data_IF_390137250083
#
_entry.id   IF_390137250083
#
_cell.length_a   1.000
_cell.length_b   1.000
_cell.length_c   1.000
_cell.angle_alpha   90.00
_cell.angle_beta   90.00
_cell.angle_gamma   90.00
#
_symmetry.space_group_name_H-M   'P 1'
#
loop_
_entity.id
_entity.type
_entity.pdbx_description
1 polymer ?
#
# COMPACT_ATOMS: atom_id res chain seq x y z
N UNK A 1 16.62 -21.39 13.40
CA UNK A 1 17.52 -22.13 12.56
C UNK A 1 18.01 -21.18 12.08
N UNK A 2 19.40 -21.09 12.06
CA UNK A 2 20.24 -20.05 11.73
C UNK A 2 20.73 -20.25 10.19
N UNK A 3 20.65 -18.83 9.70
CA UNK A 3 20.73 -19.04 7.98
C UNK A 3 22.05 -18.97 8.11
N UNK A 4 23.02 -20.32 7.86
CA UNK A 4 24.11 -21.04 7.47
C UNK A 4 24.41 -19.77 6.29
N UNK A 5 25.50 -19.35 6.16
CA UNK A 5 25.81 -18.22 5.03
C UNK A 5 26.22 -19.19 4.38
N UNK A 6 25.47 -19.74 3.12
CA UNK A 6 26.30 -20.50 1.98
C UNK A 6 26.78 -19.71 1.11
N UNK A 7 28.32 -19.91 1.45
CA UNK A 7 29.37 -19.39 0.00
C UNK A 7 28.77 -19.26 -0.98
N UNK A 8 28.72 -18.21 -1.62
CA UNK A 8 28.49 -18.05 -3.10
C UNK A 8 27.06 -17.62 -2.94
N UNK A 9 26.34 -17.50 -2.27
CA UNK A 9 24.73 -17.34 -2.62
C UNK A 9 24.45 -15.87 -2.52
N UNK A 10 23.81 -15.77 -3.36
CA UNK A 10 23.12 -13.69 -3.31
C UNK A 10 22.37 -14.07 -2.84
N UNK A 11 21.99 -13.26 -1.23
CA UNK A 11 21.02 -12.60 -0.85
C UNK A 11 20.25 -11.64 -1.32
N UNK A 12 19.36 -11.16 -1.56
CA UNK A 12 18.36 -10.21 -1.75
C UNK A 12 17.14 -10.18 -0.95
N UNK A 13 16.62 -8.97 -0.40
CA UNK A 13 15.48 -8.80 0.77
C UNK A 13 14.61 -7.56 0.31
N UNK A 14 13.18 -7.58 0.39
CA UNK A 14 12.42 -6.91 -0.12
C UNK A 14 11.34 -6.62 1.06
N UNK A 15 10.91 -5.39 1.42
CA UNK A 15 10.36 -5.11 2.52
C UNK A 15 8.17 -5.50 1.65
N UNK A 16 7.48 -5.53 2.94
CA UNK A 16 6.18 -5.18 2.95
C UNK A 16 5.84 -3.94 2.81
N UNK A 17 4.82 -3.47 2.81
CA UNK A 17 4.40 -2.34 3.05
C UNK A 17 3.09 -2.53 3.48
N UNK A 18 2.46 -0.73 4.49
CA UNK A 18 1.65 -0.70 5.17
C UNK A 18 1.05 0.80 4.07
N UNK A 19 -0.50 0.70 3.93
CA UNK A 19 -0.95 1.24 2.90
C UNK A 19 -1.10 2.73 4.06
N UNK A 20 -0.23 3.90 4.35
CA UNK A 20 -0.53 4.72 5.39
C UNK A 20 -1.55 6.03 5.20
N UNK A 21 -1.00 6.71 4.11
CA UNK A 21 -2.17 7.70 3.63
C UNK A 21 -2.80 7.66 2.35
N UNK A 22 -4.20 8.26 1.96
CA UNK A 22 -4.52 8.08 1.42
C UNK A 22 -5.09 6.95 0.21
N UNK A 23 -5.61 6.49 1.38
CA UNK A 23 -6.11 4.53 0.54
C UNK A 23 -7.34 4.83 -0.30
N UNK A 24 -6.90 4.14 -1.82
CA UNK A 24 -8.38 4.07 -2.28
C UNK A 24 -8.23 5.20 -3.14
N UNK A 25 -7.28 5.59 -3.30
CA UNK A 25 -6.75 7.26 -4.12
C UNK A 25 -6.21 7.02 -5.66
N UNK A 26 -4.83 6.02 -5.41
CA UNK A 26 -4.01 5.41 -6.75
C UNK A 26 -4.88 5.27 -8.03
N UNK A 27 -6.07 4.31 -7.98
CA UNK A 27 -6.55 4.13 -9.50
C UNK A 27 -7.61 5.51 -9.98
N UNK A 28 -7.48 6.65 -8.76
CA UNK A 28 -8.10 7.96 -9.45
C UNK A 28 -7.59 9.13 -9.69
N UNK A 29 -6.00 8.24 -9.90
CA UNK A 29 -4.89 9.37 -10.08
C UNK A 29 -4.51 10.31 -9.24
N UNK A 30 -5.06 10.33 -8.30
CA UNK A 30 -4.60 10.73 -6.96
C UNK A 30 -3.24 10.27 -6.17
N UNK A 31 -2.47 11.11 -5.87
CA UNK A 31 -1.36 10.54 -4.90
C UNK A 31 -1.39 9.45 -3.61
N UNK A 32 -0.93 8.37 -3.58
CA UNK A 32 -1.01 8.03 -1.74
C UNK A 32 0.86 7.65 -1.50
N UNK A 33 0.55 7.28 0.11
CA UNK A 33 1.46 7.74 0.48
C UNK A 33 2.03 6.03 1.24
N UNK A 34 2.16 5.46 1.18
CA UNK A 34 3.07 4.07 1.45
C UNK A 34 3.89 4.26 2.61
N UNK A 35 3.91 3.18 3.18
CA UNK A 35 4.82 3.05 4.21
C UNK A 35 5.15 1.88 4.00
N UNK A 36 6.88 1.49 3.96
CA UNK A 36 7.40 0.37 3.68
C UNK A 36 7.74 -0.22 5.18
N UNK A 37 7.31 -1.23 5.70
CA UNK A 37 7.54 -2.15 6.66
C UNK A 37 8.78 -2.71 7.32
N UNK A 38 9.34 -2.97 8.34
CA UNK A 38 10.62 -3.72 8.35
C UNK A 38 10.00 -5.85 8.22
N UNK A 39 9.05 -5.88 8.10
CA UNK A 39 8.64 -7.29 7.70
C UNK A 39 9.47 -7.31 6.12
N UNK A 40 9.97 -8.57 6.15
CA UNK A 40 10.70 -8.57 4.25
C UNK A 40 10.47 -10.33 4.09
N UNK A 41 10.54 -10.44 2.72
CA UNK A 41 11.06 -11.25 2.48
C UNK A 41 12.30 -11.86 1.76
N UNK A 42 12.69 -12.81 2.13
CA UNK A 42 14.32 -13.25 1.64
C UNK A 42 14.50 -13.79 0.35
N UNK A 43 15.38 -13.77 -0.49
CA UNK A 43 15.63 -14.40 -1.42
C UNK A 43 17.29 -14.86 -1.53
N UNK A 44 17.30 -15.77 -1.51
CA UNK A 44 18.46 -16.91 -1.23
C UNK A 44 18.48 -17.65 -3.08
N UNK A 45 19.94 -17.29 -3.33
CA UNK A 45 20.02 -17.46 -5.21
C UNK A 45 21.12 -17.89 -5.00
N UNK A 46 21.30 -19.00 -5.87
CA UNK A 46 22.28 -19.49 -6.25
C UNK A 46 22.09 -19.48 -8.48
N UNK A 47 23.46 -18.51 -8.92
CA UNK A 47 23.26 -18.44 -10.59
C UNK A 47 23.80 -20.06 -10.75
N UNK A 48 22.51 -20.41 -11.93
CA UNK A 48 23.12 -21.30 -12.86
C UNK A 48 23.83 -21.11 -14.42
N UNK A 49 24.24 -22.27 -14.90
CA UNK A 49 24.80 -22.06 -15.95
C UNK A 49 23.87 -22.14 -17.60
N UNK A 50 22.50 -22.88 -16.72
CA UNK A 50 21.63 -22.68 -18.23
C UNK A 50 20.23 -21.94 -17.73
N UNK A 51 19.48 -22.02 -18.31
CA UNK A 51 18.26 -20.56 -18.66
C UNK A 51 17.52 -21.47 -17.53
N UNK A 52 17.45 -22.38 -16.96
CA UNK A 52 16.39 -22.84 -16.04
C UNK A 52 16.19 -21.92 -14.95
N UNK A 53 15.10 -21.22 -14.78
CA UNK A 53 14.72 -21.20 -12.83
C UNK A 53 13.91 -21.97 -12.05
N UNK A 54 14.26 -22.50 -11.19
CA UNK A 54 13.85 -22.88 -10.04
C UNK A 54 13.51 -21.96 -8.79
N UNK A 55 12.11 -22.26 -8.42
CA UNK A 55 11.76 -21.91 -7.67
C UNK A 55 11.14 -21.94 -6.35
N UNK A 56 11.11 -22.04 -5.11
CA UNK A 56 10.98 -22.80 -3.59
C UNK A 56 10.62 -21.72 -2.51
N UNK A 57 9.21 -21.74 -2.07
CA UNK A 57 8.59 -21.10 -0.96
C UNK A 57 8.86 -22.14 0.68
N UNK A 58 9.69 -21.17 1.69
CA UNK A 58 9.59 -22.51 2.74
C UNK A 58 8.48 -22.32 3.35
N UNK A 59 7.50 -20.97 3.36
CA UNK A 59 6.47 -20.58 4.10
C UNK A 59 5.31 -21.46 3.22
N UNK A 60 5.45 -21.39 2.53
CA UNK A 60 4.38 -21.79 1.23
C UNK A 60 4.30 -24.03 1.72
N UNK A 61 5.24 -24.09 1.75
CA UNK A 61 6.15 -25.82 2.05
C UNK A 61 5.71 -26.10 3.09
N UNK A 62 5.68 -24.85 4.16
CA UNK A 62 5.30 -25.24 6.10
C UNK A 62 3.64 -25.34 6.15
N UNK A 63 3.05 -24.89 5.15
CA UNK A 63 1.53 -24.64 5.33
C UNK A 63 0.62 -25.70 4.04
N UNK A 64 1.80 -26.41 3.59
CA UNK A 64 1.05 -27.90 2.56
C UNK A 64 0.47 -27.10 1.18
N UNK A 65 0.70 -25.97 1.01
CA UNK A 65 0.64 -25.44 -0.06
C UNK A 65 1.58 -25.68 -1.31
N UNK A 66 1.59 -25.56 -2.50
CA UNK A 66 2.14 -25.62 -3.82
C UNK A 66 3.59 -24.49 -3.69
N UNK A 67 4.58 -24.99 -3.48
CA UNK A 67 5.49 -24.43 -2.61
C UNK A 67 7.01 -23.82 -3.99
N UNK A 68 6.75 -25.05 -4.84
CA UNK A 68 8.12 -25.18 -6.18
C UNK A 68 7.55 -25.07 -7.46
N UNK A 69 8.09 -24.35 -8.34
CA UNK A 69 8.35 -23.75 -9.68
C UNK A 69 9.34 -24.25 -10.38
N UNK A 70 9.05 -24.55 -11.49
CA UNK A 70 10.24 -24.64 -12.81
C UNK A 70 10.01 -23.88 -13.89
N UNK A 71 10.72 -23.49 -14.31
CA UNK A 71 10.24 -22.35 -15.92
C UNK A 71 11.97 -22.42 -16.25
N UNK A 72 11.30 -21.72 -17.96
CA UNK A 72 13.17 -21.61 -18.42
C UNK A 72 12.79 -19.93 -18.64
N UNK A 73 13.79 -19.56 -18.94
CA UNK A 73 14.05 -17.74 -19.54
C UNK A 73 13.80 -17.39 -20.98
N UNK A 74 12.03 -17.84 -20.91
CA UNK A 74 11.51 -17.55 -21.84
C UNK A 74 10.03 -17.16 -21.55
N UNK A 75 9.22 -16.41 -22.87
CA UNK A 75 7.94 -15.94 -22.34
C UNK A 75 7.11 -17.54 -21.92
N UNK A 76 6.68 -17.37 -20.95
CA UNK A 76 5.92 -18.41 -20.25
C UNK A 76 4.30 -18.28 -19.86
N UNK A 77 3.77 -19.23 -19.94
CA UNK A 77 2.47 -19.54 -19.77
C UNK A 77 1.78 -19.48 -18.09
N UNK A 78 1.10 -18.78 -18.08
CA UNK A 78 0.86 -18.74 -16.32
C UNK A 78 -0.31 -20.04 -16.14
N UNK A 79 0.02 -20.55 -14.86
CA UNK A 79 -0.83 -21.59 -15.16
C UNK A 79 -2.46 -21.58 -14.57
N UNK A 80 -2.34 -19.88 -13.32
CA UNK A 80 -3.63 -19.98 -13.26
C UNK A 80 -4.10 -19.99 -11.50
N UNK A 81 -5.27 -19.76 -11.05
CA UNK A 81 -5.51 -20.32 -9.81
C UNK A 81 -4.53 -20.31 -8.50
N UNK A 82 -4.00 -18.54 -8.99
CA UNK A 82 -3.15 -17.78 -7.36
C UNK A 82 -2.11 -18.57 -7.69
N UNK A 83 -1.50 -19.39 -8.36
CA UNK A 83 -0.32 -19.78 -8.29
C UNK A 83 0.94 -19.50 -7.51
N UNK A 84 1.67 -19.46 -6.76
CA UNK A 84 2.79 -18.76 -6.41
C UNK A 84 3.64 -18.44 -7.39
N UNK A 85 3.87 -19.34 -8.18
CA UNK A 85 5.25 -19.27 -9.51
C UNK A 85 4.95 -18.15 -10.31
N UNK A 86 3.62 -18.17 -10.83
CA UNK A 86 3.25 -17.17 -12.03
C UNK A 86 3.58 -15.96 -11.46
N UNK A 87 3.74 -15.40 -10.51
CA UNK A 87 4.56 -14.09 -10.14
C UNK A 87 5.71 -14.29 -10.54
N UNK A 88 6.50 -14.97 -10.51
CA UNK A 88 7.99 -15.17 -10.74
C UNK A 88 8.26 -15.36 -12.68
N UNK A 89 6.81 -15.66 -12.98
CA UNK A 89 6.77 -16.15 -14.99
C UNK A 89 6.23 -14.80 -15.35
N UNK A 90 5.79 -13.98 -14.07
CA UNK A 90 5.16 -12.63 -14.76
C UNK A 90 6.69 -11.68 -14.83
N UNK A 91 7.27 -11.47 -13.75
CA UNK A 91 8.74 -10.91 -13.67
C UNK A 91 9.37 -11.12 -15.20
N UNK A 92 9.67 -12.65 -15.02
CA UNK A 92 10.63 -12.81 -16.87
C UNK A 92 9.45 -12.41 -17.62
N UNK A 93 8.56 -12.51 -17.87
CA UNK A 93 7.88 -11.98 -19.15
C UNK A 93 7.96 -10.57 -19.50
N UNK A 94 7.48 -10.12 -18.20
CA UNK A 94 7.90 -8.79 -18.57
C UNK A 94 9.10 -8.47 -19.03
N UNK A 95 10.19 -8.64 -18.20
CA UNK A 95 11.74 -8.66 -19.02
C UNK A 95 11.96 -9.07 -20.34
N UNK A 96 11.70 -10.22 -20.63
CA UNK A 96 11.85 -10.68 -22.12
C UNK A 96 10.90 -9.60 -23.17
N UNK A 97 9.65 -9.45 -23.02
CA UNK A 97 8.79 -8.50 -23.55
C UNK A 97 9.66 -6.67 -23.46
N UNK A 98 10.45 -6.45 -22.29
CA UNK A 98 11.40 -5.78 -22.74
C UNK A 98 12.83 -5.68 -23.28
N UNK A 99 13.09 -6.83 -24.16
CA UNK A 99 13.90 -7.32 -25.21
C UNK A 99 15.26 -7.36 -23.56
N UNK A 100 14.94 -7.57 -22.16
CA UNK A 100 16.28 -7.96 -21.59
C UNK A 100 16.12 -9.74 -21.48
N UNK A 101 15.22 -10.59 -22.25
CA UNK A 101 15.61 -12.27 -22.27
C UNK A 101 16.97 -12.79 -22.61
N UNK A 102 17.38 -11.89 -23.26
CA UNK A 102 18.90 -12.71 -23.77
C UNK A 102 20.12 -12.13 -22.52
N UNK A 103 19.85 -11.39 -21.85
CA UNK A 103 20.83 -11.10 -20.28
C UNK A 103 20.63 -11.96 -19.33
N UNK A 104 19.03 -12.46 -19.25
CA UNK A 104 18.81 -13.24 -18.15
C UNK A 104 19.69 -15.12 -18.25
N UNK A 105 20.10 -14.92 -16.82
CA UNK A 105 20.57 -16.45 -16.84
C UNK A 105 19.48 -17.49 -15.52
N UNK A 106 19.46 -18.86 -15.91
CA UNK A 106 19.09 -19.30 -14.90
C UNK A 106 19.60 -19.35 -13.52
N UNK A 107 18.58 -19.66 -12.21
CA UNK A 107 19.15 -18.96 -11.03
C UNK A 107 18.50 -20.37 -10.42
N UNK A 108 18.93 -20.85 -8.95
CA UNK A 108 18.03 -21.73 -7.91
C UNK A 108 17.56 -20.63 -7.31
N UNK A 109 16.41 -20.59 -6.48
CA UNK A 109 16.34 -19.55 -5.37
C UNK A 109 14.65 -20.01 -4.42
N UNK A 110 15.63 -19.70 -3.26
CA UNK A 110 14.22 -20.36 -2.34
C UNK A 110 13.96 -18.84 -1.49
N UNK A 111 12.79 -18.96 -1.26
CA UNK A 111 12.16 -17.63 -0.19
C UNK A 111 11.91 -17.70 0.61
N UNK A 112 12.06 -17.04 1.86
CA UNK A 112 11.44 -17.08 3.40
C UNK A 112 10.95 -15.41 3.64
N UNK A 113 9.41 -15.98 3.80
CA UNK A 113 9.48 -14.16 4.29
C UNK A 113 8.54 -14.20 5.58
N UNK A 114 8.67 -12.91 6.57
CA UNK A 114 8.04 -12.43 7.63
C UNK A 114 6.56 -12.17 7.13
N UNK A 115 6.87 -11.31 5.86
CA UNK A 115 5.29 -10.92 5.51
C UNK A 115 4.17 -11.80 5.65
N UNK A 116 3.30 -12.07 6.31
CA UNK A 116 1.77 -12.72 6.25
C UNK A 116 1.42 -12.84 5.04
N UNK A 117 1.19 -14.06 4.65
CA UNK A 117 0.22 -14.28 3.13
C UNK A 117 -1.36 -13.84 3.23
N UNK A 118 -1.72 -12.99 2.24
CA UNK A 118 -3.03 -12.19 2.43
C UNK A 118 -3.38 -11.35 3.49
N UNK A 119 -2.65 -10.74 4.60
CA UNK A 119 -2.60 -9.57 5.36
C UNK A 119 -3.34 -8.49 4.69
N UNK A 120 -2.76 -8.38 3.30
CA UNK A 120 -3.14 -6.88 3.19
C UNK A 120 -1.63 -6.14 3.09
N UNK A 121 -0.62 -6.76 2.98
CA UNK A 121 1.15 -6.13 3.29
C UNK A 121 1.85 -6.09 2.30
N UNK A 122 1.29 -6.63 1.20
CA UNK A 122 1.72 -6.73 0.13
C UNK A 122 2.93 -7.82 -0.34
N UNK A 123 2.84 -8.79 -0.31
CA UNK A 123 3.63 -10.21 -0.29
C UNK A 123 3.74 -10.33 -1.33
N UNK A 124 2.64 -10.18 -2.33
CA UNK A 124 2.90 -10.23 -3.62
C UNK A 124 3.82 -9.25 -4.54
N UNK A 125 3.76 -8.07 -3.90
CA UNK A 125 4.81 -6.93 -4.60
C UNK A 125 5.87 -7.28 -3.76
N UNK A 126 6.20 -7.48 -2.61
CA UNK A 126 7.51 -7.78 -2.21
C UNK A 126 8.56 -8.88 -2.81
N UNK A 127 7.52 -10.17 -3.54
CA UNK A 127 7.90 -11.05 -4.34
C UNK A 127 8.36 -10.86 -5.71
N UNK A 128 7.48 -9.79 -6.11
CA UNK A 128 7.89 -9.87 -7.49
C UNK A 128 9.21 -8.90 -7.87
N UNK A 129 9.13 -7.87 -6.82
CA UNK A 129 9.99 -6.39 -6.80
C UNK A 129 11.45 -6.89 -6.31
N UNK A 130 11.01 -8.14 -5.75
CA UNK A 130 12.38 -8.84 -4.58
C UNK A 130 13.13 -9.63 -5.59
N UNK A 131 12.83 -10.37 -6.63
CA UNK A 131 12.84 -11.25 -7.85
C UNK A 131 13.01 -10.23 -8.75
N UNK A 132 12.67 -9.29 -9.45
CA UNK A 132 13.21 -8.08 -10.21
C UNK A 132 14.77 -7.31 -9.49
N UNK A 133 14.32 -7.73 -8.54
CA UNK A 133 15.92 -6.88 -7.56
C UNK A 133 17.02 -8.18 -8.04
N UNK A 134 16.65 -9.15 -7.41
CA UNK A 134 17.57 -10.48 -7.85
C UNK A 134 18.22 -10.64 -9.32
N UNK A 135 17.42 -10.57 -10.70
CA UNK A 135 17.63 -10.50 -11.66
C UNK A 135 18.27 -9.51 -12.00
N UNK A 136 18.25 -7.98 -11.64
CA UNK A 136 19.18 -7.02 -11.81
C UNK A 136 19.89 -6.99 -11.63
N UNK A 137 20.83 -7.64 -10.18
CA UNK A 137 21.58 -7.77 -9.35
C UNK A 137 22.80 -8.80 -9.97
N UNK A 138 22.13 -10.14 -10.18
CA UNK A 138 22.83 -10.94 -10.99
C UNK A 138 22.93 -11.44 -12.57
N UNK A 139 21.99 -10.14 -13.31
CA UNK A 139 22.10 -10.34 -14.74
C UNK A 139 22.70 -8.86 -15.18
N UNK A 140 23.13 -8.26 -14.23
CA UNK A 140 24.05 -6.98 -14.46
C UNK A 140 23.29 -6.00 -15.51
N UNK A 141 21.51 -5.87 -15.35
CA UNK A 141 20.41 -5.37 -15.72
C UNK A 141 20.18 -3.48 -15.88
N UNK A 142 21.08 -3.59 -14.75
CA UNK A 142 20.93 -1.66 -14.22
C UNK A 142 19.67 -1.03 -14.58
N UNK A 143 18.77 -1.66 -13.75
CA UNK A 143 17.59 -1.08 -13.87
C UNK A 143 17.14 -0.20 -12.41
N UNK A 144 16.96 0.64 -12.60
CA UNK A 144 16.38 1.33 -11.28
C UNK A 144 15.51 1.09 -10.55
N UNK A 145 15.20 2.11 -9.82
CA UNK A 145 13.84 1.69 -8.54
C UNK A 145 12.34 1.86 -9.46
N UNK A 146 12.46 2.97 -10.13
CA UNK A 146 10.98 2.74 -10.61
C UNK A 146 11.24 1.40 -11.90
N UNK A 147 11.79 1.26 -12.51
CA UNK A 147 12.14 0.05 -13.51
C UNK A 147 11.18 -1.37 -12.77
N UNK A 148 12.01 -1.41 -11.29
CA UNK A 148 11.65 -2.27 -10.61
C UNK A 148 10.08 -2.58 -10.12
N UNK A 149 9.74 -1.40 -9.95
CA UNK A 149 8.61 -1.04 -9.62
C UNK A 149 7.30 -1.54 -10.61
N UNK A 150 8.04 -0.61 -11.70
CA UNK A 150 6.89 -1.23 -12.81
C UNK A 150 6.59 -2.06 -13.20
N UNK A 151 8.40 -3.41 -13.93
CA UNK A 151 8.21 -4.94 -13.89
C UNK A 151 7.39 -4.85 -12.92
N UNK A 152 7.33 -5.19 -11.53
CA UNK A 152 6.55 -5.53 -10.58
C UNK A 152 5.04 -5.33 -10.82
N UNK A 153 4.60 -4.14 -11.04
CA UNK A 153 3.56 -3.73 -11.07
C UNK A 153 2.85 -4.85 -12.89
N UNK A 154 3.37 -4.73 -13.56
CA UNK A 154 3.61 -5.42 -15.18
C UNK A 154 2.97 -6.74 -14.87
N UNK A 155 4.02 -7.72 -13.88
CA UNK A 155 4.08 -8.91 -13.83
C UNK A 155 2.70 -9.03 -12.80
N UNK A 156 2.17 -8.53 -11.96
CA UNK A 156 0.98 -9.07 -11.40
C UNK A 156 -0.39 -8.21 -11.83
N UNK A 157 -0.17 -6.74 -12.64
CA UNK A 157 -1.95 -6.56 -13.68
C UNK A 157 -1.62 -7.06 -15.09
N UNK A 158 -0.79 -7.57 -15.46
CA UNK A 158 -0.90 -7.36 -16.72
C UNK A 158 -0.49 -8.81 -17.16
N UNK A 159 0.29 -9.70 -16.52
CA UNK A 159 0.91 -10.98 -16.88
C UNK A 159 0.14 -11.97 -15.73
N UNK A 160 -0.18 -12.04 -14.50
CA UNK A 160 -1.05 -12.61 -14.28
C UNK A 160 -2.73 -12.36 -13.90
N UNK A 161 -2.74 -10.90 -14.22
CA UNK A 161 -4.03 -10.39 -14.40
C UNK A 161 -4.99 -10.30 -12.92
N UNK A 162 -3.96 -9.66 -12.13
CA UNK A 162 -4.43 -9.37 -10.43
C UNK A 162 -4.95 -7.65 -10.69
N UNK A 163 -6.17 -6.91 -11.03
CA UNK A 163 -6.17 -5.93 -11.00
C UNK A 163 -5.31 -4.93 -9.42
N UNK A 164 -4.14 -4.45 -9.56
CA UNK A 164 -3.98 -3.76 -8.85
C UNK A 164 -3.42 -2.24 -9.22
N UNK A 165 -3.60 -1.58 -8.58
CA UNK A 165 -2.68 0.31 -8.65
C UNK A 165 -0.87 -0.37 -8.61
N UNK A 166 -0.38 0.93 -8.09
CA UNK A 166 1.11 0.90 -8.32
C UNK A 166 1.49 1.03 -6.77
N UNK A 167 0.82 0.98 -5.98
CA UNK A 167 0.85 1.96 -4.10
C UNK A 167 2.13 -0.07 -4.02
N UNK A 168 1.91 -0.70 -4.25
CA UNK A 168 2.29 -1.42 -3.61
C UNK A 168 4.04 -2.01 -4.00
N UNK A 169 3.73 -1.54 -5.53
CA UNK A 169 5.43 -2.42 -5.52
C UNK A 169 6.53 -1.01 -5.66
N UNK A 170 5.58 0.28 -5.60
CA UNK A 170 6.47 1.37 -5.39
C UNK A 170 6.84 1.54 -4.15
N UNK A 171 5.85 1.49 -2.98
CA UNK A 171 6.19 1.42 -1.47
C UNK A 171 7.16 0.34 -1.42
N UNK A 172 6.90 -0.70 -1.80
CA UNK A 172 8.58 -2.16 -1.81
C UNK A 172 9.55 -1.47 -2.37
N UNK A 173 9.71 -0.93 -3.37
CA UNK A 173 10.63 -0.55 -4.00
C UNK A 173 11.34 0.19 -3.34
N UNK A 174 10.96 0.96 -3.40
CA UNK A 174 11.63 2.44 -3.16
C UNK A 174 12.15 2.59 -1.33
N UNK A 175 10.71 2.10 -0.45
CA UNK A 175 11.14 1.85 0.89
C UNK A 175 10.87 3.23 1.44
N UNK A 176 10.69 3.26 2.85
CA UNK A 176 10.59 4.43 4.02
C UNK A 176 9.44 4.65 3.78
N UNK A 177 8.99 6.35 3.37
CA UNK A 177 7.54 6.82 3.66
C UNK A 177 7.61 7.67 2.15
N UNK A 178 6.97 7.16 1.30
CA UNK A 178 7.19 8.07 -0.26
C UNK A 178 5.78 8.49 -0.44
N UNK A 179 5.50 9.93 -0.91
CA UNK A 179 4.40 10.06 -2.09
C UNK A 179 4.77 9.34 -3.40
N UNK A 180 3.91 9.14 -3.76
CA UNK A 180 3.79 8.18 -5.10
C UNK A 180 2.36 9.44 -5.99
N UNK A 181 2.82 9.84 -7.32
CA UNK A 181 1.73 10.43 -7.84
C UNK A 181 1.33 9.41 -9.02
N UNK A 182 0.03 9.07 -8.55
CA UNK A 182 -0.15 8.01 -9.48
C UNK A 182 -0.99 8.13 -10.82
N UNK A 183 -0.48 9.30 -11.62
CA UNK A 183 -0.57 9.86 -13.03
C UNK A 183 0.63 9.89 -13.73
N UNK A 184 1.23 9.09 -14.98
CA UNK A 184 2.22 9.81 -15.44
C UNK A 184 3.11 11.14 -15.32
N UNK A 185 4.24 11.39 -15.18
CA UNK A 185 5.03 10.35 -15.10
C UNK A 185 5.54 9.42 -13.92
N UNK A 186 4.47 8.98 -13.21
CA UNK A 186 4.43 8.55 -11.70
C UNK A 186 5.62 8.49 -10.81
N UNK A 187 5.63 10.07 -10.27
CA UNK A 187 6.96 10.59 -9.44
C UNK A 187 6.69 10.07 -8.41
N UNK A 188 8.41 9.93 -8.08
CA UNK A 188 8.05 9.99 -6.34
C UNK A 188 8.74 10.52 -5.63
N UNK A 189 8.15 10.96 -4.33
CA UNK A 189 9.08 12.17 -3.65
C UNK A 189 8.96 11.25 -1.91
N UNK A 190 10.36 10.60 -2.06
CA UNK A 190 10.97 10.42 -0.83
C UNK A 190 10.39 11.41 0.56
N UNK A 191 10.15 10.81 1.64
CA UNK A 191 9.57 11.82 2.83
C UNK A 191 10.38 11.75 3.79
N UNK A 192 10.98 12.68 4.53
CA UNK A 192 11.92 12.58 5.39
C UNK A 192 11.56 12.12 6.56
N UNK A 193 10.18 12.48 7.26
CA UNK A 193 9.84 11.97 8.70
C UNK A 193 10.14 10.27 8.74
N UNK A 194 10.93 9.65 9.31
CA UNK A 194 10.63 8.78 9.08
C UNK A 194 10.66 7.73 10.78
N UNK A 195 10.67 8.57 11.74
CA UNK A 195 10.44 7.93 13.30
C UNK A 195 9.36 7.68 13.36
N UNK A 196 8.81 6.86 12.88
CA UNK A 196 7.43 6.01 13.25
C UNK A 196 7.65 4.82 13.55
N UNK A 197 6.66 4.09 14.41
CA UNK A 197 6.35 3.09 15.21
C UNK A 197 5.10 2.49 14.50
N UNK A 198 4.87 1.66 13.88
CA UNK A 198 3.36 1.24 13.72
C UNK A 198 3.26 -0.29 15.04
N UNK A 199 2.02 -0.50 15.24
CA UNK A 199 1.60 -1.78 15.45
C UNK A 199 0.78 -1.89 14.07
N UNK A 200 0.92 -3.69 13.83
CA UNK A 200 0.46 -3.63 12.28
C UNK A 200 -0.81 -5.34 12.89
N UNK A 201 -1.53 -5.00 12.37
CA UNK A 201 -3.05 -6.03 13.44
C UNK A 201 -3.31 -6.36 12.32
N UNK A 202 -3.14 -8.11 11.89
CA UNK A 202 -4.06 -8.96 11.00
C UNK A 202 -5.47 -9.44 11.85
N UNK A 203 -6.68 -8.88 11.23
CA UNK A 203 -7.90 -9.29 11.29
C UNK A 203 -8.26 -10.49 11.31
N UNK A 204 -8.04 -11.58 10.38
CA UNK A 204 -8.11 -13.15 10.16
C UNK A 204 -9.16 -12.67 9.53
N UNK A 205 -9.73 -11.95 8.71
CA UNK A 205 -11.10 -11.39 8.00
C UNK A 205 -10.62 -11.36 6.58
N UNK A 206 -10.46 -12.04 5.90
CA UNK A 206 -10.05 -12.84 4.21
C UNK A 206 -11.27 -11.88 3.06
N UNK A 207 -10.97 -10.86 2.51
CA UNK A 207 -11.59 -10.53 1.27
C UNK A 207 -11.13 -10.35 0.22
N UNK A 208 -11.85 -10.15 -0.91
CA UNK A 208 -11.06 -9.83 -1.91
C UNK A 208 -11.20 -8.59 -3.05
N UNK A 209 -9.86 -7.85 -2.79
CA UNK A 209 -9.92 -6.53 -3.57
C UNK A 209 -10.60 -6.68 -5.09
N UNK A 210 -10.90 -7.49 -5.52
CA UNK A 210 -11.85 -7.61 -6.83
C UNK A 210 -13.44 -7.53 -6.71
N UNK A 211 -13.71 -7.78 -5.91
CA UNK A 211 -15.09 -7.60 -5.35
C UNK A 211 -15.70 -6.05 -4.66
N UNK A 212 -14.47 -5.43 -4.26
CA UNK A 212 -14.62 -4.19 -3.54
C UNK A 212 -14.88 -2.94 -4.80
N UNK A 213 -13.48 -2.86 -5.45
CA UNK A 213 -13.12 -1.77 -6.16
C UNK A 213 -14.12 -1.22 -7.20
N UNK A 214 -14.84 -2.44 -8.03
CA UNK A 214 -15.57 -2.23 -9.08
C UNK A 214 -16.87 -1.41 -8.76
N UNK A 215 -17.17 -1.94 -7.70
CA UNK A 215 -18.58 -1.24 -6.98
C UNK A 215 -18.34 0.16 -6.75
N UNK A 216 -17.08 0.67 -5.80
CA UNK A 216 -16.64 1.74 -5.96
C UNK A 216 -16.80 2.51 -6.56
N UNK A 217 -15.58 2.07 -7.85
CA UNK A 217 -15.69 3.06 -9.31
C UNK A 217 -17.21 3.34 -9.90
N UNK A 218 -17.69 2.12 -9.67
CA UNK A 218 -19.00 2.58 -10.44
C UNK A 218 -20.07 3.56 -9.44
N UNK A 219 -20.27 3.62 -8.35
CA UNK A 219 -20.78 4.71 -7.45
C UNK A 219 -20.27 5.71 -7.76
N UNK A 220 -18.78 5.93 -8.05
CA UNK A 220 -18.22 7.46 -8.59
C UNK A 220 -19.17 7.84 -10.18
N UNK A 221 -18.90 6.78 -11.05
CA UNK A 221 -18.75 6.94 -12.27
C UNK A 221 -20.54 7.31 -12.90
N UNK A 222 -21.55 6.86 -11.68
CA UNK A 222 -22.43 7.61 -11.58
C UNK A 222 -22.78 8.90 -10.84
N UNK A 223 -22.21 9.64 -10.21
CA UNK A 223 -22.17 10.71 -9.60
C UNK A 223 -21.26 11.60 -10.58
N UNK A 224 -20.57 11.28 -10.94
CA UNK A 224 -20.02 12.08 -12.62
C UNK A 224 -20.76 12.46 -13.37
N UNK A 225 -21.24 11.41 -13.89
CA UNK A 225 -22.39 11.15 -14.97
C UNK A 225 -23.74 12.34 -14.52
N UNK A 226 -23.57 12.16 -12.91
CA UNK A 226 -24.96 13.19 -12.64
C UNK A 226 -24.52 14.51 -12.83
N UNK A 227 -23.44 14.68 -12.87
CA UNK A 227 -22.92 16.03 -12.86
C UNK A 227 -22.58 16.52 -14.00
N UNK A 228 -21.89 15.89 -14.95
CA UNK A 228 -21.73 16.94 -16.69
C UNK A 228 -23.25 16.63 -17.44
N UNK A 229 -23.77 15.66 -16.74
CA UNK A 229 -25.14 15.99 -17.66
C UNK A 229 -26.31 16.98 -17.24
N UNK A 230 -25.99 17.55 -15.73
CA UNK A 230 -26.85 18.10 -14.81
C UNK A 230 -26.38 19.97 -15.84
N UNK A 231 -27.60 20.66 -15.62
CA UNK A 231 -27.30 21.77 -16.59
C UNK A 231 -27.25 23.10 -15.59
N UNK A 232 -27.46 22.70 -14.13
CA UNK A 232 -26.63 23.77 -13.31
C UNK A 232 -25.35 23.86 -12.89
N UNK A 233 -24.57 22.98 -13.50
CA UNK A 233 -23.14 22.69 -13.25
C UNK A 233 -22.49 23.69 -13.98
N UNK A 234 -21.77 25.18 -13.83
CA UNK A 234 -20.99 25.53 -14.41
C UNK A 234 -19.69 24.69 -15.33
N UNK A 235 -19.59 25.50 -16.94
CA UNK A 235 -19.01 24.84 -17.60
C UNK A 235 -17.24 24.41 -17.21
N UNK A 236 -17.01 25.78 -16.10
CA UNK A 236 -15.29 26.14 -15.88
C UNK A 236 -15.38 24.47 -14.77
N UNK A 237 -16.41 23.80 -14.00
CA UNK A 237 -16.20 22.97 -12.93
C UNK A 237 -16.04 21.87 -13.92
N UNK A 238 -17.08 21.26 -15.31
CA UNK A 238 -17.07 19.94 -16.07
C UNK A 238 -15.57 20.12 -16.60
N UNK A 239 -14.94 20.87 -17.08
CA UNK A 239 -13.54 21.06 -17.46
C UNK A 239 -12.84 20.14 -16.66
N UNK A 240 -12.85 20.11 -15.68
CA UNK A 240 -11.75 19.48 -14.45
C UNK A 240 -12.79 17.71 -13.98
N UNK A 241 -14.02 17.83 -14.48
CA UNK A 241 -14.69 16.93 -14.08
C UNK A 241 -14.83 15.34 -15.14
N UNK A 242 -15.28 14.82 -15.57
CA UNK A 242 -15.06 13.64 -16.32
C UNK A 242 -16.12 12.82 -16.69
N UNK A 243 -16.74 11.13 -16.93
CA UNK A 243 -17.53 10.59 -16.83
C UNK A 243 -17.08 9.43 -16.08
N UNK A 244 -15.71 9.24 -15.55
CA UNK A 244 -15.38 8.20 -14.85
C UNK A 244 -13.88 8.29 -13.81
N UNK A 245 -14.44 8.03 -12.77
CA UNK A 245 -13.31 8.38 -12.03
C UNK A 245 -11.88 8.64 -12.22
N UNK A 246 -11.45 7.91 -13.13
CA UNK A 246 -10.03 8.51 -13.37
C UNK A 246 -9.42 9.70 -14.22
N UNK A 247 -10.75 10.28 -14.20
CA UNK A 247 -10.93 11.53 -15.42
C UNK A 247 -10.47 12.69 -15.13
N UNK A 248 -11.41 12.78 -13.51
CA UNK A 248 -11.27 14.37 -13.04
C UNK A 248 -10.23 14.76 -12.69
N UNK A 249 -10.01 16.25 -12.50
CA UNK A 249 -8.52 16.85 -12.40
C UNK A 249 -8.95 16.93 -10.56
N UNK A 250 -9.12 15.82 -9.79
CA UNK A 250 -9.44 15.82 -8.49
C UNK A 250 -8.78 17.04 -6.99
N UNK A 251 -7.67 17.13 -7.91
CA UNK A 251 -7.02 17.92 -7.12
C UNK A 251 -7.07 19.51 -7.05
N UNK A 252 -8.13 19.80 -8.27
CA UNK A 252 -8.44 21.06 -8.84
C UNK A 252 -9.69 21.28 -8.45
N UNK A 253 -10.52 20.24 -7.52
CA UNK A 253 -11.99 20.23 -7.37
C UNK A 253 -12.10 20.46 -6.04
N UNK A 254 -12.50 21.84 -5.73
CA UNK A 254 -12.93 21.98 -4.27
C UNK A 254 -13.91 21.69 -3.38
N UNK A 255 -14.22 20.77 -2.31
CA UNK A 255 -15.62 20.66 -1.96
C UNK A 255 -16.62 21.63 -1.60
N UNK A 256 -15.97 23.21 -1.58
CA UNK A 256 -16.84 24.10 -1.41
C UNK A 256 -17.48 24.52 -2.84
N UNK A 257 -16.98 24.15 -3.87
CA UNK A 257 -17.42 24.32 -5.58
C UNK A 257 -18.48 23.33 -5.31
N UNK A 258 -18.57 22.05 -5.41
CA UNK A 258 -19.24 20.97 -5.93
C UNK A 258 -20.24 20.88 -4.32
N UNK A 259 -20.09 20.78 -2.86
CA UNK A 259 -21.06 20.98 -2.17
C UNK A 259 -22.51 21.53 -3.20
N UNK A 260 -22.70 22.55 -3.42
CA UNK A 260 -24.16 23.06 -4.09
C UNK A 260 -24.97 22.32 -4.66
N UNK A 261 -24.07 21.20 -5.19
CA UNK A 261 -24.65 20.21 -6.46
C UNK A 261 -25.14 19.00 -6.47
N UNK A 262 -24.26 18.67 -5.09
CA UNK A 262 -24.99 17.33 -4.17
C UNK A 262 -26.18 16.52 -4.61
N UNK A 263 -27.35 17.29 -4.39
CA UNK A 263 -28.56 16.93 -4.98
C UNK A 263 -28.51 16.52 -6.01
N UNK A 264 -27.82 16.76 -7.10
CA UNK A 264 -27.98 16.17 -8.15
C UNK A 264 -27.42 14.57 -8.60
N UNK A 265 -27.10 14.20 -7.30
CA UNK A 265 -26.76 13.18 -7.11
C UNK A 265 -27.40 11.95 -6.59
N UNK A 266 -27.04 10.38 -6.16
CA UNK A 266 -27.72 9.23 -5.12
C UNK A 266 -26.88 9.54 -4.50
N UNK A 267 -27.15 8.99 -3.27
CA UNK A 267 -26.97 9.71 -1.70
C UNK A 267 -25.26 8.59 -1.45
N UNK A 268 -25.43 7.38 -2.63
CA UNK A 268 -23.85 6.76 -2.27
C UNK A 268 -22.91 7.58 -3.18
N UNK A 269 -23.25 8.08 -4.42
CA UNK A 269 -22.29 8.42 -5.32
C UNK A 269 -21.82 9.81 -4.90
N UNK A 270 -22.83 10.71 -4.06
CA UNK A 270 -22.15 11.90 -3.12
C UNK A 270 -20.93 11.57 -2.41
N UNK A 271 -21.50 10.33 -1.37
CA UNK A 271 -20.62 9.69 -0.22
C UNK A 271 -19.05 9.80 -1.35
N UNK A 272 -18.91 8.77 -2.03
CA UNK A 272 -17.49 8.43 -2.83
C UNK A 272 -16.70 9.62 -3.28
N UNK A 273 -17.49 10.54 -3.81
CA UNK A 273 -17.27 12.08 -4.20
C UNK A 273 -16.22 12.96 -2.94
N UNK A 274 -17.52 13.16 -2.26
CA UNK A 274 -16.97 13.81 -0.87
C UNK A 274 -15.96 12.78 -0.29
N UNK A 275 -15.70 11.53 -0.09
CA UNK A 275 -14.68 11.21 -0.17
C UNK A 275 -13.57 10.83 -0.44
N UNK A 276 -13.25 11.22 -1.73
CA UNK A 276 -12.23 11.66 -2.66
C UNK A 276 -11.52 12.73 -1.92
N UNK A 277 -12.65 13.65 -2.19
CA UNK A 277 -12.25 14.87 -1.49
C UNK A 277 -11.44 15.60 -0.83
N UNK A 278 -12.34 15.43 0.74
CA UNK A 278 -11.80 14.90 1.54
C UNK A 278 -10.49 14.03 2.27
N UNK A 279 -10.65 13.15 1.56
CA UNK A 279 -9.24 12.36 2.09
C UNK A 279 -7.87 12.86 1.09
N UNK A 280 -8.02 13.56 0.06
CA UNK A 280 -7.10 13.93 -0.23
C UNK A 280 -6.70 15.16 0.43
N UNK A 281 -7.73 16.31 1.21
CA UNK A 281 -7.30 17.07 1.56
C UNK A 281 -6.48 16.94 2.86
N UNK A 282 -7.02 15.84 3.59
CA UNK A 282 -6.40 15.65 4.88
C UNK A 282 -5.10 15.04 4.82
N UNK A 283 -4.63 14.16 3.31
CA UNK A 283 -3.49 13.93 3.07
C UNK A 283 -2.32 14.49 2.97
N UNK A 284 -2.74 16.04 2.27
CA UNK A 284 -2.15 17.31 1.80
C UNK A 284 -2.00 17.79 3.54
N UNK A 285 -2.48 17.65 4.55
CA UNK A 285 -2.50 18.40 5.70
C UNK A 285 -1.67 17.39 6.20
N UNK A 286 -0.84 15.70 6.42
CA UNK A 286 -0.23 15.45 6.82
C UNK A 286 0.67 15.37 5.96
N UNK A 287 1.02 15.46 4.85
CA UNK A 287 2.60 15.48 3.99
C UNK A 287 3.26 17.32 4.21
N UNK A 288 2.48 17.78 5.00
CA UNK A 288 3.64 19.13 5.55
C UNK A 288 4.05 18.26 6.89
N UNK A 289 3.28 18.07 7.88
CA UNK A 289 4.35 17.41 8.53
C UNK A 289 5.03 16.16 8.14
N UNK A 290 5.15 15.35 7.65
CA UNK A 290 6.13 14.54 6.94
C UNK A 290 6.79 15.67 6.07
N UNK A 291 7.39 16.55 5.80
CA UNK A 291 7.93 17.03 5.30
C UNK A 291 8.57 17.70 6.25
N UNK A 292 8.74 17.88 7.04
CA UNK A 292 8.54 18.73 8.50
C UNK A 292 8.88 20.11 8.12
N UNK A 293 7.48 20.39 7.46
CA UNK A 293 6.91 22.19 7.34
C UNK A 293 6.21 22.45 8.89
N UNK A 294 6.42 23.52 9.03
CA UNK A 294 6.02 24.24 10.17
C UNK A 294 4.36 24.43 10.06
N UNK A 295 3.63 23.89 11.10
CA UNK A 295 2.15 23.92 11.28
C UNK A 295 2.02 24.84 12.00
N UNK A 296 0.68 25.91 12.01
CA UNK A 296 0.16 26.71 12.97
C UNK A 296 -1.15 25.72 14.03
N UNK A 297 -1.45 26.52 15.06
CA UNK A 297 -2.55 26.01 15.48
C UNK A 297 -3.84 26.27 14.70
N UNK A 298 -3.66 27.19 13.68
CA UNK A 298 -5.60 27.70 12.94
C UNK A 298 -5.45 26.64 12.13
N UNK A 299 -4.11 25.91 11.48
CA UNK A 299 -4.14 25.22 10.41
C UNK A 299 -4.39 23.74 11.28
N UNK A 300 -4.01 23.53 12.29
CA UNK A 300 -4.71 22.23 12.92
C UNK A 300 -6.02 21.88 13.36
N UNK A 301 -6.66 23.33 13.48
CA UNK A 301 -7.98 23.65 14.44
C UNK A 301 -9.12 23.20 12.99
N UNK A 302 -8.34 23.86 11.45
CA UNK A 302 -9.36 23.81 10.50
C UNK A 302 -9.27 22.62 9.79
N UNK A 303 -8.36 21.66 10.00
CA UNK A 303 -8.10 20.33 9.13
C UNK A 303 -8.50 19.16 10.30
N UNK A 304 -8.57 19.56 11.68
CA UNK A 304 -8.86 18.07 12.61
C UNK A 304 -9.65 18.90 13.87
N UNK A 305 -10.32 20.05 13.30
CA UNK A 305 -11.05 20.73 15.24
C UNK A 305 -10.15 21.55 15.95
N UNK A 306 -11.47 21.93 16.68
CA UNK A 306 -10.77 22.43 18.18
C UNK A 306 -10.83 21.40 19.47
N UNK A 307 -11.36 20.18 18.96
CA UNK A 307 -11.21 19.19 20.87
C UNK A 307 -10.36 18.67 20.20
N UNK A 308 -9.62 18.28 19.06
CA UNK A 308 -8.34 17.87 19.06
C UNK A 308 -7.32 18.38 18.91
N UNK A 309 -7.32 19.54 18.53
CA UNK A 309 -6.37 20.53 19.06
C UNK A 309 -5.99 20.66 20.64
N UNK A 310 -7.01 20.49 21.46
CA UNK A 310 -7.18 20.74 22.86
C UNK A 310 -6.47 19.53 23.35
N UNK A 311 -6.40 18.27 22.73
CA UNK A 311 -5.90 16.83 23.01
C UNK A 311 -4.64 17.14 22.80
N UNK A 312 -4.05 17.39 21.20
CA UNK A 312 -2.72 17.85 20.66
C UNK A 312 -1.91 18.54 21.40
N UNK A 313 -2.24 19.98 22.12
CA UNK A 313 -1.68 20.63 22.82
C UNK A 313 -1.17 20.14 24.13
N UNK A 314 -2.16 19.78 24.89
CA UNK A 314 -1.41 19.08 25.98
C UNK A 314 -0.30 17.89 25.72
N UNK A 315 -0.22 17.24 24.58
CA UNK A 315 1.01 16.71 24.43
C UNK A 315 2.37 17.47 24.58
N UNK A 316 3.79 16.38 24.70
CA UNK A 316 4.52 16.45 24.78
C UNK A 316 5.04 17.17 23.39
N UNK A 317 5.92 18.51 23.51
CA UNK A 317 6.69 18.83 22.30
C UNK A 317 7.03 17.78 20.56
N UNK A 318 7.78 16.87 21.39
CA UNK A 318 8.14 15.82 20.66
C UNK A 318 7.54 14.79 20.21
N UNK A 319 6.49 14.65 20.56
CA UNK A 319 5.13 13.67 20.51
C UNK A 319 3.83 14.00 19.88
N UNK A 320 4.33 15.70 19.40
CA UNK A 320 3.29 16.89 18.55
C UNK A 320 3.40 15.99 17.25
N UNK A 321 3.90 15.91 16.46
CA UNK A 321 3.76 15.66 14.91
C UNK A 321 3.48 14.75 14.93
N UNK A 322 3.59 12.89 15.62
CA UNK A 322 3.10 12.40 15.78
C UNK A 322 1.08 11.80 16.34
N UNK A 323 0.85 12.56 17.03
CA UNK A 323 -0.24 12.81 17.57
C UNK A 323 -0.53 13.60 16.41
N UNK A 324 -0.55 14.28 15.76
CA UNK A 324 -1.00 15.26 14.64
C UNK A 324 -1.12 14.00 13.70
N UNK A 325 -0.30 13.94 12.90
CA UNK A 325 -0.24 12.05 12.27
C UNK A 325 -1.21 11.23 12.96
N UNK A 326 -1.64 10.76 13.81
CA UNK A 326 -2.02 9.91 14.36
C UNK A 326 -3.66 10.36 14.48
N UNK A 327 -4.21 11.51 14.72
CA UNK A 327 -5.83 12.38 14.49
C UNK A 327 -5.55 12.07 12.75
N UNK A 328 -4.79 12.28 12.14
CA UNK A 328 -5.30 12.78 10.83
C UNK A 328 -5.29 11.09 10.20
N UNK A 329 -4.52 9.57 10.74
CA UNK A 329 -4.92 8.50 10.79
C UNK A 329 -6.64 7.63 10.72
N UNK A 330 -6.49 8.48 12.33
CA UNK A 330 -8.34 8.85 12.90
C UNK A 330 -9.28 9.08 11.83
N UNK A 331 -9.23 10.27 11.67
CA UNK A 331 -9.47 11.06 10.24
C UNK A 331 -9.97 10.18 9.31
N UNK A 332 -8.78 9.63 8.54
CA UNK A 332 -9.49 9.18 7.07
C UNK A 332 -9.73 7.73 7.72
N UNK A 333 -9.34 6.83 9.17
CA UNK A 333 -10.17 6.20 8.68
C UNK A 333 -11.50 6.40 9.31
N UNK A 334 -12.59 7.28 9.65
CA UNK A 334 -14.02 7.57 9.82
C UNK A 334 -14.38 7.50 8.36
N UNK A 335 -13.54 8.37 7.18
CA UNK A 335 -13.77 9.00 6.36
C UNK A 335 -14.03 7.44 5.07
N UNK A 336 -12.99 6.69 5.45
CA UNK A 336 -13.12 4.41 5.03
C UNK A 336 -14.17 4.21 5.48
N UNK A 337 -14.87 4.46 6.60
CA UNK A 337 -15.98 3.46 6.81
C UNK A 337 -17.68 4.54 6.61
N UNK A 338 -17.46 5.40 7.17
CA UNK A 338 -18.57 6.46 6.90
C UNK A 338 -18.94 6.45 5.64
N UNK A 339 -17.72 7.43 4.61
CA UNK A 339 -18.04 7.63 3.08
C UNK A 339 -17.72 6.27 2.01
N UNK A 340 -16.94 5.71 2.48
CA UNK A 340 -16.57 4.45 1.78
C UNK A 340 -17.17 2.98 2.02
N UNK A 341 -17.96 2.83 3.15
CA UNK A 341 -18.49 1.03 2.97
C UNK A 341 -17.38 0.30 3.21
N UNK A 342 -16.41 1.06 4.49
CA UNK A 342 -14.70 -0.27 4.48
C UNK A 342 -14.62 -0.71 5.67
N UNK A 343 -15.64 -0.41 6.56
CA UNK A 343 -15.36 -1.51 7.99
C UNK A 343 -16.50 -2.15 8.16
N UNK A 344 -15.82 -3.06 9.11
CA UNK A 344 -16.68 -3.98 10.12
C UNK A 344 -16.81 -3.61 11.26
N UNK A 345 -17.73 -4.36 11.91
CA UNK A 345 -17.88 -4.20 13.44
C UNK A 345 -16.31 -4.90 14.19
N UNK A 346 -15.51 -5.76 13.93
CA UNK A 346 -14.52 -6.16 14.00
C UNK A 346 -13.49 -5.58 14.24
N UNK A 347 -13.04 -4.53 12.45
CA UNK A 347 -12.23 -3.83 12.23
C UNK A 347 -12.55 -2.39 13.38
N UNK A 348 -13.42 -1.98 13.99
CA UNK A 348 -14.03 -1.02 14.37
C UNK A 348 -13.65 -1.77 16.00
N UNK A 349 -13.40 -2.55 16.27
CA UNK A 349 -13.30 -3.06 17.60
C UNK A 349 -12.00 -3.21 18.13
N UNK A 350 -10.87 -3.31 16.79
CA UNK A 350 -9.76 -3.42 16.77
C UNK A 350 -8.86 -1.98 17.01
N UNK A 351 -9.89 -1.31 16.19
CA UNK A 351 -9.42 0.30 16.03
C UNK A 351 -9.58 0.74 17.20
N UNK A 352 -10.78 0.64 18.22
CA UNK A 352 -11.05 1.11 19.28
C UNK A 352 -10.22 0.44 20.81
N UNK A 353 -10.01 -0.85 20.49
CA UNK A 353 -8.73 -1.58 21.38
C UNK A 353 -7.44 -0.60 21.09
N UNK A 354 -7.14 -0.45 20.22
CA UNK A 354 -5.81 0.36 19.99
C UNK A 354 -5.49 1.50 20.17
N UNK A 355 -6.55 2.19 20.13
CA UNK A 355 -7.22 3.81 20.86
C UNK A 355 -7.24 3.78 22.07
N UNK A 356 -7.67 2.85 22.60
CA UNK A 356 -8.14 2.69 24.32
C UNK A 356 -6.52 2.56 25.22
N UNK A 357 -5.74 1.42 24.49
CA UNK A 357 -4.20 1.38 24.95
C UNK A 357 -2.89 2.81 24.93
N UNK A 358 -3.68 3.76 24.22
CA UNK A 358 -2.84 4.59 23.90
C UNK A 358 -2.27 5.10 22.71
N UNK A 359 -2.55 3.84 20.95
CA UNK A 359 -1.96 4.36 20.36
C UNK A 359 -2.73 5.77 19.94
N UNK A 360 -1.71 6.53 19.05
CA UNK A 360 -1.89 8.07 18.80
C UNK A 360 -3.00 7.99 17.34
N UNK A 361 -2.83 7.16 16.54
CA UNK A 361 -3.74 6.90 15.84
C UNK A 361 -4.76 5.28 15.04
N UNK A 362 -5.36 5.15 14.79
CA UNK A 362 -5.43 3.86 14.53
C UNK A 362 -6.49 3.61 12.63
N UNK A 363 -6.33 2.98 11.37
CA UNK A 363 -7.07 2.52 10.65
C UNK A 363 -6.63 1.57 9.97
N UNK A 364 -7.32 1.40 8.90
CA UNK A 364 -7.49 0.36 7.72
C UNK A 364 -6.20 0.46 6.53
N UNK A 365 -5.56 -0.34 6.53
CA UNK A 365 -4.36 -0.62 5.72
C UNK A 365 -4.78 -1.38 4.31
N UNK A 366 -4.76 -1.01 3.22
CA UNK A 366 -5.22 -1.69 2.09
C UNK A 366 -6.88 -1.56 1.63
N UNK A 367 -7.59 -2.38 1.10
CA UNK A 367 -8.68 -2.75 0.77
C UNK A 367 -9.55 -2.56 1.56
N UNK A 368 -9.89 -2.85 2.63
CA UNK A 368 -10.48 -1.83 3.47
C UNK A 368 -11.40 -4.08 3.40
N UNK A 369 -12.45 -3.86 4.73
CA UNK A 369 -13.70 -5.07 4.71
C UNK A 369 -13.12 -5.99 5.38
N UNK A 370 -11.64 -6.04 5.68
CA UNK A 370 -10.95 -7.04 6.41
C UNK A 370 -9.24 -6.68 6.67
N UNK A 371 -8.35 -7.70 6.15
CA UNK A 371 -7.34 -7.44 5.89
C UNK A 371 -6.25 -6.85 7.63
N UNK A 372 -5.44 -5.88 7.25
CA UNK A 372 -4.63 -5.64 8.04
C UNK A 372 -5.17 -3.82 8.80
N UNK A 373 -5.13 -3.73 10.14
CA UNK A 373 -5.37 -2.33 10.71
C UNK A 373 -3.69 -1.90 11.19
N UNK A 374 -3.50 -0.86 10.95
CA UNK A 374 -2.01 -0.21 11.24
C UNK A 374 -2.54 0.65 12.49
N UNK A 375 -1.82 0.95 13.11
CA UNK A 375 -2.13 1.82 14.26
C UNK A 375 -0.64 2.75 14.90
N UNK A 376 -0.59 3.65 14.36
CA UNK A 376 0.78 4.53 14.88
C UNK A 376 0.96 4.57 16.65
N UNK A 377 2.05 4.32 16.73
CA UNK A 377 2.61 4.49 18.70
C UNK A 377 3.86 4.92 18.85
N UNK A 378 3.70 5.19 19.74
CA UNK A 378 4.92 6.03 20.56
C UNK A 378 6.53 5.00 20.61
N UNK A 379 6.14 3.81 20.44
CA UNK A 379 7.32 2.45 20.16
C UNK A 379 7.14 1.49 20.62
N UNK A 380 8.24 0.72 20.10
CA UNK A 380 7.31 -0.88 20.51
C UNK A 380 7.08 -1.62 21.90
N UNK A 381 7.47 -0.88 23.13
CA UNK A 381 6.67 -1.33 24.37
C UNK A 381 5.28 -1.21 23.79
N UNK A 382 4.92 0.17 23.65
CA UNK A 382 3.34 0.38 23.25
C UNK A 382 3.02 -0.25 22.04
N UNK A 383 3.48 -0.45 20.85
CA UNK A 383 3.34 -1.32 19.71
C UNK A 383 2.69 -2.42 20.26
N UNK A 384 3.36 -3.49 21.49
CA UNK A 384 3.11 -4.87 22.27
C UNK A 384 1.67 -4.70 22.72
N UNK A 385 1.64 -3.71 23.68
CA UNK A 385 0.51 -3.36 24.58
C UNK A 385 -0.73 -3.21 23.62
N UNK A 386 -0.56 -2.76 21.99
CA UNK A 386 -2.05 -2.52 21.44
C UNK A 386 -1.96 -3.91 20.78
N UNK A 387 -0.96 -4.88 20.53
CA UNK A 387 -1.10 -6.03 19.26
C UNK A 387 -1.84 -6.98 20.57
N UNK A 388 -1.58 -6.52 22.10
CA UNK A 388 -2.19 -7.70 23.41
C UNK A 388 -3.66 -7.20 23.57
N UNK A 389 -4.13 -5.97 23.63
CA UNK A 389 -5.19 -5.34 23.18
C UNK A 389 -6.10 -5.97 22.06
N UNK A 390 -5.77 -5.81 20.97
CA UNK A 390 -6.44 -6.10 19.69
C UNK A 390 -6.25 -7.77 19.57
N UNK A 391 -5.59 -8.73 20.10
CA UNK A 391 -5.57 -10.12 20.10
C UNK A 391 -6.93 -10.33 21.02
N UNK A 392 -7.37 -9.63 22.28
CA UNK A 392 -8.16 -9.75 23.33
C UNK A 392 -9.54 -9.72 22.91
N UNK A 393 -9.78 -8.86 21.64
CA UNK A 393 -11.12 -8.32 21.01
C UNK A 393 -11.26 -9.36 19.61
N UNK A 394 -10.04 -10.19 19.45
CA UNK A 394 -10.45 -11.27 18.22
C UNK A 394 -9.61 -10.72 17.26
N UNK A 395 -8.58 -10.26 16.88
CA UNK A 395 -7.40 -10.25 15.89
C UNK A 395 -6.78 -11.64 16.00
N UNK A 396 -6.56 -11.70 14.82
CA UNK A 396 -5.69 -13.09 14.71
C UNK A 396 -4.19 -13.02 14.89
N UNK A 397 -3.20 -11.66 15.12
CA UNK A 397 -2.13 -11.71 14.84
C UNK A 397 -1.76 -10.50 14.89
N UNK A 398 -0.10 -9.95 15.57
CA UNK A 398 -0.22 -8.23 15.04
C UNK A 398 1.72 -8.60 15.04
N UNK A 399 1.88 -7.36 14.33
CA UNK A 399 3.51 -7.56 14.86
C UNK A 399 4.15 -5.35 14.70
N UNK A 400 5.36 -5.64 15.66
CA UNK A 400 6.11 -3.99 15.73
C UNK A 400 6.59 -4.37 14.24
N UNK A 401 6.17 -2.96 13.72
CA UNK A 401 7.21 -2.46 12.48
C UNK A 401 7.15 -1.01 12.78
N UNK A 402 9.00 -0.50 12.33
CA UNK A 402 9.39 0.70 11.92
C UNK A 402 9.24 0.85 10.91
N UNK A 403 9.26 1.94 10.24
CA UNK A 403 10.17 2.14 8.53
C UNK A 403 10.66 1.57 8.48
N UNK A 404 10.28 0.57 7.53
CA UNK A 404 11.60 0.06 6.14
C UNK A 404 12.07 0.59 5.24
N UNK A 405 13.58 -0.03 5.06
CA UNK A 405 13.97 -0.24 3.95
C UNK A 405 13.27 -0.51 2.78
N UNK A 406 13.42 0.32 1.25
CA UNK A 406 13.23 -0.65 0.02
C UNK A 406 13.93 -1.72 -0.53
N UNK A 407 13.72 -2.44 -1.51
CA UNK A 407 14.46 -3.40 -1.90
C UNK A 407 15.50 -3.63 -1.95
N UNK A 408 16.45 -4.63 -1.33
CA UNK A 408 18.11 -4.29 -1.34
C UNK A 408 18.98 -5.92 -1.82
N UNK A 409 20.43 -5.41 -2.07
CA UNK A 409 21.20 -6.83 -1.62
C UNK A 409 21.46 -7.04 -0.46
N UNK A 410 21.78 -7.48 -0.09
CA UNK A 410 21.99 -8.31 1.24
C UNK A 410 23.83 -8.88 1.42
N UNK A 411 23.71 -9.15 0.53
CA UNK A 411 25.07 -9.99 0.15
C UNK A 411 25.02 -10.98 -1.30
N UNK A 412 26.11 -10.72 -1.73
CA UNK A 412 26.75 -11.42 -3.11
C UNK A 412 28.01 -10.57 -4.28
#
# INVERSE_FOLDING_TARGET
>A
MEVQSMKGSVVISSPGRADFLNTHQDYKGLPVVPVAINLRMHFFAEPRKDKVFTVRSLDLEGLGEPSADMFEVKRNKMRGGKFFGDYFRGVVNVLVKRGLGRKLRGIDVTIKSEIPVGSGLSSSAALEVGFAQLLNHVCNLSLAKQDLAEIGFAAENQEVGVPCGRLDQYGVSYGGIIKLECRPPYRVEPLPFRDLTFAIIDSGIRHSTADIHPKRQSDINRGLKALMESKEIPEALKENLGYTFDQPRWQEIGEEEIKHFLSVMDDKAKQRILFTLRMQKSTEFALKILRFERIGKEEIVMNLGQDRWENIRKSPQEERDHRILGEVMNDQHCLLRDLYDLSLPDLEDICSASLGVGAYGAKISGAGMGGSIIALVKNEEKGRDVIDACLSVGAKEGWVSKVGEGVRVESG
#
